data_IF_976017862000
#
_entry.id   IF_976017862000
#
_cell.length_a   1.000
_cell.length_b   1.000
_cell.length_c   1.000
_cell.angle_alpha   90.00
_cell.angle_beta   90.00
_cell.angle_gamma   90.00
#
_symmetry.space_group_name_H-M   'P 1'
#
loop_
_entity.id
_entity.type
_entity.pdbx_description
1 polymer ?
#
# COMPACT_ATOMS: atom_id res chain seq x y z
N UNK A 1 -1.47 1.95 14.51
CA UNK A 1 -1.11 0.66 13.82
C UNK A 1 -0.18 1.19 12.92
N UNK A 2 0.01 2.37 12.02
CA UNK A 2 0.98 2.94 11.14
C UNK A 2 2.15 2.63 11.20
N UNK A 3 2.62 3.07 12.77
CA UNK A 3 3.91 3.27 12.87
C UNK A 3 4.33 1.56 13.15
N UNK A 4 3.52 0.84 13.40
CA UNK A 4 4.08 -0.97 13.51
C UNK A 4 4.00 -1.17 12.05
N UNK A 5 3.00 -1.08 11.14
CA UNK A 5 2.84 -1.72 10.02
C UNK A 5 4.50 -0.69 9.12
N UNK A 6 4.81 0.32 9.33
CA UNK A 6 6.06 1.06 9.00
C UNK A 6 6.93 0.01 9.41
N UNK A 7 7.30 0.02 10.58
CA UNK A 7 8.51 -0.95 10.95
C UNK A 7 8.30 -2.38 10.33
N UNK A 8 7.43 -3.34 10.10
CA UNK A 8 7.16 -4.09 9.48
C UNK A 8 7.69 -4.22 7.87
N UNK A 9 6.86 -3.32 7.27
CA UNK A 9 7.44 -3.15 5.58
C UNK A 9 9.04 -2.97 5.65
N UNK A 10 9.72 -2.35 6.33
CA UNK A 10 10.90 -2.11 6.54
C UNK A 10 11.89 -3.32 6.71
N UNK A 11 11.51 -4.09 7.88
CA UNK A 11 12.42 -5.26 8.42
C UNK A 11 11.74 -6.48 7.11
N UNK A 12 10.95 -6.32 6.43
CA UNK A 12 10.70 -7.57 5.24
C UNK A 12 11.70 -6.89 4.61
N UNK A 13 11.49 -5.54 3.73
CA UNK A 13 12.44 -5.13 2.76
C UNK A 13 13.96 -5.29 3.07
N UNK A 14 14.38 -5.53 4.35
CA UNK A 14 16.07 -5.31 4.49
C UNK A 14 16.27 -6.42 4.36
N UNK A 15 15.33 -7.67 4.45
CA UNK A 15 16.03 -9.10 4.33
C UNK A 15 16.69 -9.27 3.04
N UNK A 16 16.52 -9.34 1.86
CA UNK A 16 16.69 -9.89 1.19
C UNK A 16 18.21 -8.57 0.40
N UNK A 17 17.76 -7.41 1.21
CA UNK A 17 18.86 -6.32 0.40
C UNK A 17 19.98 -6.09 1.69
N UNK A 18 20.12 -6.58 2.94
CA UNK A 18 20.88 -6.65 3.95
C UNK A 18 21.24 -7.84 4.07
N UNK A 19 20.30 -8.76 4.34
CA UNK A 19 20.91 -10.27 4.66
C UNK A 19 21.25 -11.13 3.86
N UNK A 20 21.03 -10.62 3.10
CA UNK A 20 21.01 -11.34 1.46
C UNK A 20 20.31 -13.07 1.58
N UNK A 21 18.81 -12.99 2.56
CA UNK A 21 18.29 -14.30 2.34
C UNK A 21 16.93 -13.77 2.57
N UNK A 22 15.82 -15.16 2.40
CA UNK A 22 14.40 -15.01 2.38
C UNK A 22 14.11 -15.44 2.70
N UNK A 23 13.46 -14.94 3.69
CA UNK A 23 12.39 -15.46 5.03
C UNK A 23 10.96 -15.47 4.49
N UNK A 24 10.16 -16.85 4.44
CA UNK A 24 9.35 -17.77 3.97
C UNK A 24 8.11 -16.86 4.83
N UNK A 25 8.68 -17.01 6.50
CA UNK A 25 7.27 -16.69 7.18
C UNK A 25 7.23 -15.24 7.24
N UNK A 26 8.46 -14.09 6.79
CA UNK A 26 7.95 -12.62 7.06
C UNK A 26 7.34 -12.59 5.39
N UNK A 27 7.73 -13.05 4.14
CA UNK A 27 7.16 -13.32 3.33
C UNK A 27 5.51 -13.51 3.18
N UNK A 28 5.19 -14.55 4.25
CA UNK A 28 3.24 -14.74 4.11
C UNK A 28 3.34 -13.54 5.47
N UNK A 29 3.94 -13.40 6.33
CA UNK A 29 3.36 -12.06 7.37
C UNK A 29 3.12 -10.82 6.71
N UNK A 30 4.04 -10.83 5.90
CA UNK A 30 3.64 -9.40 4.75
C UNK A 30 2.35 -9.61 4.16
N UNK A 31 2.95 -10.21 3.16
CA UNK A 31 1.05 -11.06 2.29
C UNK A 31 0.00 -10.99 3.07
N UNK A 32 -0.13 -10.69 4.18
CA UNK A 32 -1.67 -10.54 5.32
C UNK A 32 -1.84 -9.59 5.91
N UNK A 33 -0.28 -8.53 6.46
CA UNK A 33 -0.75 -7.66 6.59
C UNK A 33 -0.83 -6.37 5.72
N UNK A 34 -0.30 -6.42 4.67
CA UNK A 34 -0.35 -5.19 3.57
C UNK A 34 -1.55 -4.40 3.52
N UNK A 35 -2.02 -5.70 2.97
CA UNK A 35 -3.71 -5.06 2.94
C UNK A 35 -4.36 -4.71 4.12
N UNK A 36 -3.90 -5.03 4.83
CA UNK A 36 -4.46 -4.41 6.63
C UNK A 36 -4.53 -3.20 6.35
N UNK A 37 -3.68 -2.45 6.02
CA UNK A 37 -3.22 -1.21 6.48
C UNK A 37 -3.99 -0.61 5.57
N UNK A 38 -4.55 -0.28 4.25
CA UNK A 38 -5.83 0.21 4.01
C UNK A 38 -6.85 0.65 4.47
N UNK A 39 -7.41 -0.93 4.86
CA UNK A 39 -8.46 -1.11 5.45
C UNK A 39 -8.62 -0.11 7.27
N UNK A 40 -7.38 0.28 7.71
CA UNK A 40 -7.52 1.36 8.89
C UNK A 40 -7.25 2.58 8.29
N UNK A 41 -6.82 3.21 7.33
CA UNK A 41 -6.52 4.34 7.39
C UNK A 41 -8.09 5.47 7.06
N UNK A 42 -9.25 4.69 6.31
CA UNK A 42 -10.42 5.47 6.66
C UNK A 42 -11.04 5.77 8.21
N UNK A 43 -10.81 5.33 9.17
CA UNK A 43 -10.70 5.14 10.66
C UNK A 43 -9.87 6.35 11.06
N UNK A 44 -8.59 6.32 10.41
CA UNK A 44 -7.65 7.70 10.79
C UNK A 44 -7.72 8.65 10.54
N UNK A 45 -8.51 8.76 9.18
CA UNK A 45 -9.24 9.76 8.45
C UNK A 45 -10.67 10.49 8.89
N UNK A 46 -10.85 9.20 9.21
CA UNK A 46 -12.30 9.86 10.16
C UNK A 46 -12.18 10.73 11.26
N UNK A 47 -11.07 9.97 12.25
CA UNK A 47 -10.56 10.51 13.20
C UNK A 47 -9.88 11.93 13.30
N UNK A 48 -9.15 11.98 12.57
CA UNK A 48 -8.73 13.08 11.79
C UNK A 48 -9.82 14.16 11.50
N UNK A 49 -10.48 14.27 11.04
CA UNK A 49 -11.52 15.12 10.21
C UNK A 49 -12.67 15.78 11.74
N UNK A 50 -13.02 14.82 12.78
CA UNK A 50 -13.29 14.81 14.11
C UNK A 50 -13.34 15.48 14.85
N UNK A 51 -11.32 15.33 15.01
CA UNK A 51 -10.47 16.45 15.86
C UNK A 51 -10.39 17.59 14.93
N UNK A 52 -10.37 18.26 13.93
CA UNK A 52 -9.73 19.09 13.41
C UNK A 52 -11.48 20.18 13.22
N UNK A 53 -12.80 19.40 12.99
CA UNK A 53 -14.04 20.08 13.17
C UNK A 53 -14.26 20.30 14.63
N UNK A 54 -13.52 19.44 15.99
CA UNK A 54 -13.89 20.15 17.15
C UNK A 54 -12.57 20.86 17.58
N UNK A 55 -11.50 21.48 17.18
CA UNK A 55 -10.47 22.06 17.26
C UNK A 55 -11.32 23.53 16.78
N UNK A 56 -11.83 23.22 15.61
CA UNK A 56 -12.70 24.51 14.71
C UNK A 56 -13.81 24.91 15.91
N UNK A 57 -14.19 24.31 16.91
CA UNK A 57 -15.54 24.57 17.79
C UNK A 57 -14.54 25.34 18.76
N UNK A 58 -13.37 25.45 19.09
CA UNK A 58 -12.97 26.29 20.24
C UNK A 58 -12.09 24.70 21.63
N UNK A 59 -12.56 23.81 20.78
CA UNK A 59 -12.19 22.50 21.75
C UNK A 59 -10.55 22.50 22.11
N UNK A 60 -9.85 22.27 23.09
CA UNK A 60 -8.33 22.17 23.03
C UNK A 60 -7.93 20.66 22.27
N UNK A 61 -7.06 20.79 21.55
CA UNK A 61 -7.11 19.22 20.86
C UNK A 61 -6.81 18.22 21.65
N UNK A 62 -5.53 18.36 22.47
CA UNK A 62 -5.18 17.82 23.44
C UNK A 62 -6.33 16.72 24.59
N UNK A 63 -7.03 17.45 24.82
CA UNK A 63 -8.55 16.88 25.41
C UNK A 63 -9.55 16.18 24.57
N UNK A 64 -9.32 16.52 23.53
CA UNK A 64 -10.71 16.18 22.59
C UNK A 64 -9.31 14.35 21.77
N UNK A 65 -8.18 14.54 21.90
CA UNK A 65 -7.50 13.19 21.70
C UNK A 65 -7.66 12.31 22.63
N UNK A 66 -7.20 12.46 23.84
CA UNK A 66 -7.10 11.71 24.66
C UNK A 66 -8.46 11.36 25.47
N UNK A 67 -9.58 12.60 25.60
CA UNK A 67 -11.04 12.10 26.32
C UNK A 67 -11.93 11.36 25.23
N UNK A 68 -11.23 11.79 23.72
CA UNK A 68 -12.58 11.52 22.87
C UNK A 68 -13.82 12.94 23.01
N UNK A 69 -14.73 12.61 22.51
CA UNK A 69 -15.36 13.54 22.45
C UNK A 69 -17.35 12.99 21.55
N UNK A 70 -18.35 13.46 22.40
CA UNK A 70 -19.64 12.98 21.77
C UNK A 70 -19.78 13.31 20.26
N UNK A 71 -20.18 12.52 19.50
CA UNK A 71 -20.37 12.64 17.80
C UNK A 71 -22.09 12.37 17.86
N UNK A 72 -22.79 13.63 17.94
CA UNK A 72 -23.95 13.54 17.57
C UNK A 72 -24.45 13.29 15.87
N UNK A 73 -24.44 11.74 15.76
CA UNK A 73 -24.29 11.37 14.14
C UNK A 73 -25.90 11.53 13.93
N UNK A 74 -26.83 11.89 13.40
CA UNK A 74 -27.60 11.14 12.51
C UNK A 74 -27.87 10.68 11.66
N UNK A 75 -26.44 10.09 10.71
CA UNK A 75 -26.35 9.28 10.29
C UNK A 75 -26.21 7.88 10.19
N UNK A 76 -27.49 6.59 10.28
CA UNK A 76 -27.84 5.86 10.04
C UNK A 76 -26.23 4.45 9.73
N UNK A 77 -25.51 3.92 11.16
CA UNK A 77 -24.72 2.98 10.94
C UNK A 77 -25.15 1.75 9.73
N UNK A 78 -24.45 1.73 8.71
CA UNK A 78 -24.96 0.40 7.92
C UNK A 78 -23.90 -0.52 8.18
N UNK A 79 -23.11 -0.47 9.57
CA UNK A 79 -22.96 -2.09 9.77
C UNK A 79 -23.48 -2.96 10.47
N UNK A 80 -23.54 -3.96 10.41
CA UNK A 80 -24.87 -4.75 11.59
C UNK A 80 -24.29 -4.81 12.56
N UNK A 81 -25.34 -4.84 13.36
CA UNK A 81 -25.23 -5.00 15.29
C UNK A 81 -24.13 -6.10 15.82
N UNK A 82 -23.25 -5.96 16.38
CA UNK A 82 -22.07 -6.68 16.88
C UNK A 82 -22.57 -7.98 17.36
N UNK A 83 -23.71 -7.98 17.49
CA UNK A 83 -24.92 -9.25 18.20
C UNK A 83 -25.37 -9.88 17.07
N UNK A 84 -24.78 -9.88 15.89
CA UNK A 84 -25.33 -10.48 14.75
C UNK A 84 -24.51 -11.20 13.93
N UNK A 85 -23.26 -10.56 14.27
CA UNK A 85 -22.19 -11.11 13.18
C UNK A 85 -21.75 -12.95 13.10
N UNK A 86 -22.14 -13.33 14.52
CA UNK A 86 -21.99 -15.00 13.96
C UNK A 86 -23.25 -15.62 13.10
N UNK A 87 -24.29 -14.91 12.53
CA UNK A 87 -25.59 -14.87 12.03
C UNK A 87 -25.10 -14.79 10.48
N UNK A 88 -24.56 -13.72 9.80
CA UNK A 88 -24.56 -13.21 8.65
C UNK A 88 -23.09 -13.28 8.01
N UNK A 89 -22.28 -14.59 7.73
CA UNK A 89 -21.09 -14.29 7.54
C UNK A 89 -20.78 -13.05 6.10
N UNK A 90 -21.94 -13.23 5.08
CA UNK A 90 -21.95 -12.52 4.19
C UNK A 90 -21.60 -10.74 4.34
N UNK A 91 -22.65 -10.30 4.73
CA UNK A 91 -22.63 -8.81 5.13
C UNK A 91 -21.56 -8.61 6.00
N UNK A 92 -20.71 -9.43 7.14
CA UNK A 92 -19.77 -9.07 7.69
C UNK A 92 -18.99 -9.03 7.08
N UNK A 93 -18.13 -10.22 6.14
CA UNK A 93 -17.04 -9.82 4.77
C UNK A 93 -17.28 -8.84 3.98
N UNK A 94 -18.49 -8.19 3.70
CA UNK A 94 -18.81 -7.24 3.01
C UNK A 94 -17.82 -5.72 3.79
N UNK A 95 -18.41 -5.85 4.72
CA UNK A 95 -18.32 -4.53 6.04
C UNK A 95 -16.51 -4.91 5.99
N UNK A 96 -16.16 -5.71 5.96
CA UNK A 96 -14.60 -6.18 6.20
C UNK A 96 -13.95 -5.14 4.94
N UNK A 97 -14.48 -5.71 3.75
CA UNK A 97 -13.18 -5.33 2.88
C UNK A 97 -13.90 -3.72 2.25
N UNK A 98 -14.57 -3.13 3.06
CA UNK A 98 -15.08 -1.38 2.64
C UNK A 98 -14.17 -0.36 2.39
N UNK A 99 -14.29 0.40 1.86
CA UNK A 99 -13.07 1.51 1.89
C UNK A 99 -11.68 0.69 0.65
N UNK A 100 -12.05 -0.17 0.25
CA UNK A 100 -10.78 -0.99 -0.41
C UNK A 100 -11.69 -1.26 -2.14
N UNK A 101 -10.43 -1.20 -3.39
CA UNK A 101 -11.30 -1.63 -4.00
C UNK A 101 -9.71 -2.12 -4.88
N UNK A 102 -10.07 -2.89 -5.49
CA UNK A 102 -9.19 -3.75 -6.39
C UNK A 102 -9.01 -3.13 -8.05
N UNK A 103 -8.58 -2.28 -9.04
CA UNK A 103 -8.35 -2.10 -9.80
C UNK A 103 -7.64 -2.88 -10.39
N UNK A 104 -8.08 -2.91 -11.47
CA UNK A 104 -7.13 -4.16 -12.22
C UNK A 104 -5.53 -3.86 -12.38
N UNK A 105 -5.26 -2.03 -12.65
CA UNK A 105 -3.93 -1.69 -12.99
C UNK A 105 -2.83 -1.72 -11.90
N UNK A 106 -3.88 -1.48 -10.38
CA UNK A 106 -3.06 -2.05 -9.32
C UNK A 106 -2.76 -3.24 -9.16
N UNK A 107 -3.29 -4.37 -9.25
CA UNK A 107 -3.40 -5.59 -9.03
C UNK A 107 -2.08 -6.10 -10.17
N UNK A 108 -2.09 -5.72 -11.46
CA UNK A 108 -1.63 -6.35 -12.24
C UNK A 108 0.08 -5.63 -11.75
N UNK A 109 0.15 -4.57 -11.44
CA UNK A 109 1.29 -3.29 -11.02
C UNK A 109 1.89 -4.04 -9.56
N UNK A 110 1.17 -4.46 -8.40
CA UNK A 110 1.78 -5.25 -7.54
C UNK A 110 2.37 -6.81 -8.17
N UNK A 111 1.45 -7.49 -9.37
CA UNK A 111 2.34 -8.77 -9.54
C UNK A 111 3.73 -8.49 -10.22
N UNK A 112 3.82 -7.58 -11.18
CA UNK A 112 4.60 -6.94 -11.52
C UNK A 112 5.86 -6.52 -10.53
N UNK A 113 5.50 -5.68 -9.45
CA UNK A 113 6.44 -5.33 -8.25
C UNK A 113 6.68 -7.00 -7.67
N UNK A 114 6.35 -7.72 -7.69
CA UNK A 114 6.56 -9.06 -7.11
C UNK A 114 7.66 -9.99 -8.19
N UNK A 115 7.23 -9.88 -9.79
CA UNK A 115 8.22 -9.90 -10.62
C UNK A 115 9.55 -9.64 -11.01
N UNK A 116 9.70 -7.77 -10.16
CA UNK A 116 10.97 -7.50 -10.31
C UNK A 116 11.82 -8.03 -9.02
N UNK A 117 11.25 -8.29 -7.85
CA UNK A 117 11.41 -8.98 -6.83
C UNK A 117 12.34 -10.41 -7.19
N UNK A 118 11.95 -10.95 -8.19
CA UNK A 118 12.47 -12.41 -8.39
C UNK A 118 13.35 -12.35 -9.96
N UNK A 119 13.55 -10.96 -10.20
CA UNK A 119 13.86 -11.03 -11.44
C UNK A 119 15.23 -11.16 -11.28
N UNK A 120 16.10 -10.64 -10.56
CA UNK A 120 17.60 -10.80 -10.50
C UNK A 120 18.34 -12.72 -10.35
N UNK A 121 17.18 -13.07 -9.31
CA UNK A 121 17.39 -14.90 -9.50
C UNK A 121 17.22 -15.80 -10.78
N UNK A 122 16.46 -14.98 -11.79
CA UNK A 122 16.50 -15.64 -12.83
C UNK A 122 17.27 -15.72 -13.94
N UNK A 123 17.95 -14.39 -13.65
CA UNK A 123 19.44 -13.58 -14.99
C UNK A 123 20.40 -14.47 -13.96
N UNK A 124 20.42 -15.30 -12.69
CA UNK A 124 21.73 -16.04 -12.15
C UNK A 124 22.30 -14.73 -11.73
N UNK A 125 21.71 -13.93 -11.10
CA UNK A 125 22.44 -12.44 -10.44
C UNK A 125 22.51 -12.77 -9.19
N UNK A 126 23.56 -12.29 -8.34
CA UNK A 126 23.70 -12.93 -6.69
C UNK A 126 22.76 -12.45 -5.81
N UNK A 127 22.40 -12.53 -5.08
CA UNK A 127 21.52 -11.90 -4.09
C UNK A 127 22.02 -10.94 -3.13
N UNK A 128 23.76 -10.57 -3.19
CA UNK A 128 24.15 -9.72 -2.47
C UNK A 128 25.04 -8.52 -3.44
N UNK A 129 24.53 -8.49 -5.08
CA UNK A 129 25.08 -7.85 -6.05
C UNK A 129 24.25 -6.54 -5.48
N UNK A 130 24.78 -5.09 -6.10
CA UNK A 130 23.85 -4.21 -5.62
C UNK A 130 22.88 -3.49 -7.19
N UNK A 131 22.90 -4.28 -8.23
CA UNK A 131 21.33 -4.72 -9.25
C UNK A 131 21.06 -5.40 -8.29
N UNK A 132 20.76 -6.30 -8.16
CA UNK A 132 19.62 -7.30 -7.26
C UNK A 132 18.85 -6.67 -5.91
N UNK A 133 19.69 -5.49 -5.29
CA UNK A 133 19.40 -4.63 -4.37
C UNK A 133 18.27 -3.82 -5.05
N UNK A 134 18.37 -2.95 -6.43
CA UNK A 134 17.86 -2.31 -6.85
C UNK A 134 16.36 -2.91 -7.24
N UNK A 135 16.24 -4.15 -7.65
CA UNK A 135 14.67 -4.55 -8.47
C UNK A 135 14.43 -5.19 -7.07
N UNK A 136 14.71 -5.66 -5.95
CA UNK A 136 14.54 -6.03 -4.39
C UNK A 136 13.72 -5.21 -3.67
N UNK A 137 14.25 -3.84 -3.87
CA UNK A 137 13.99 -2.70 -2.95
C UNK A 137 12.34 -2.29 -3.58
N UNK A 138 13.06 -2.00 -4.85
CA UNK A 138 12.36 -1.14 -5.90
C UNK A 138 10.59 -2.30 -6.28
N UNK A 139 10.87 -3.76 -6.28
CA UNK A 139 9.88 -4.50 -6.54
C UNK A 139 8.98 -4.52 -5.16
N UNK A 140 9.46 -4.99 -4.12
CA UNK A 140 8.70 -4.77 -2.66
C UNK A 140 7.84 -3.16 -2.48
N UNK A 141 8.76 -2.12 -2.88
CA UNK A 141 7.98 -0.76 -2.97
C UNK A 141 6.86 -0.38 -3.30
N UNK A 142 7.03 -1.27 -5.05
CA UNK A 142 6.06 -1.15 -5.77
C UNK A 142 4.46 -1.81 -5.50
N UNK A 143 5.33 -2.87 -4.76
CA UNK A 143 3.94 -3.90 -4.34
C UNK A 143 3.16 -3.37 -3.06
N UNK A 144 4.15 -2.56 -1.83
CA UNK A 144 3.87 -2.03 -1.38
C UNK A 144 2.38 -0.42 -1.67
N UNK A 145 3.51 0.53 -2.78
CA UNK A 145 2.67 1.28 -2.69
C UNK A 145 1.73 0.93 -3.50
N UNK A 146 1.45 -0.12 -4.38
CA UNK A 146 0.21 -0.75 -5.02
C UNK A 146 -0.94 -1.03 -4.58
N UNK A 147 -0.09 -2.13 -3.13
CA UNK A 147 -1.58 -2.23 -2.19
C UNK A 147 -1.78 -1.31 -1.67
N UNK A 148 -1.16 -0.09 -0.78
CA UNK A 148 -1.67 0.98 -0.40
C UNK A 148 -2.54 1.85 -1.17
N UNK A 149 -2.25 1.87 -2.50
CA UNK A 149 -3.37 2.37 -3.20
C UNK A 149 -4.55 2.24 -3.56
N UNK A 150 -4.61 0.90 -3.29
CA UNK A 150 -6.14 -0.06 -3.21
C UNK A 150 -7.11 0.24 -2.48
N UNK A 151 -6.55 1.56 -1.35
CA UNK A 151 -7.44 1.87 -0.27
C UNK A 151 -7.87 3.16 -0.92
N UNK A 152 -9.10 3.21 -1.18
CA UNK A 152 -9.73 4.78 -1.69
C UNK A 152 -8.93 5.93 -1.15
N UNK A 153 -8.90 6.16 -0.03
CA UNK A 153 -8.14 7.01 0.76
C UNK A 153 -6.66 7.60 0.35
N UNK A 154 -6.00 6.49 -0.03
CA UNK A 154 -4.43 6.97 -0.15
C UNK A 154 -4.44 6.54 -1.88
N UNK A 155 -5.17 6.23 -2.76
CA UNK A 155 -5.87 5.86 -3.93
C UNK A 155 -4.25 6.84 -4.91
N UNK A 156 -3.88 7.90 -4.31
CA UNK A 156 -3.00 9.23 -4.92
C UNK A 156 -1.39 8.39 -4.67
N UNK A 157 -1.68 7.55 -3.71
CA UNK A 157 -0.22 7.23 -3.13
C UNK A 157 0.21 6.43 -4.60
N UNK A 158 -0.35 6.20 -6.12
CA UNK A 158 0.04 5.25 -6.41
C UNK A 158 1.47 5.90 -7.46
N UNK A 159 1.15 7.25 -7.77
CA UNK A 159 2.10 7.88 -8.01
C UNK A 159 3.52 7.78 -8.30
N UNK A 160 3.96 7.13 -6.60
CA UNK A 160 4.97 6.60 -6.31
C UNK A 160 5.19 5.44 -7.18
N UNK A 161 4.83 4.73 -7.68
CA UNK A 161 5.07 3.97 -8.74
C UNK A 161 5.69 4.11 -10.01
N UNK A 162 4.93 5.27 -10.57
CA UNK A 162 5.90 5.98 -11.41
C UNK A 162 7.27 6.66 -11.44
N UNK A 163 7.56 6.93 -10.05
CA UNK A 163 9.22 7.01 -9.64
C UNK A 163 9.88 5.96 -9.48
N UNK A 164 9.25 4.61 -8.25
CA UNK A 164 9.98 3.57 -8.53
C UNK A 164 10.31 2.59 -10.00
N UNK A 165 9.32 2.58 -10.99
CA UNK A 165 9.24 1.70 -12.00
C UNK A 165 9.95 2.53 -12.82
N UNK A 166 10.39 3.82 -12.97
CA UNK A 166 11.54 4.61 -13.84
C UNK A 166 12.40 4.06 -13.01
N UNK A 167 12.98 4.45 -11.71
CA UNK A 167 14.06 4.18 -10.73
C UNK A 167 14.62 2.73 -11.76
N UNK A 168 14.00 1.59 -11.39
CA UNK A 168 14.15 0.46 -11.86
C UNK A 168 14.77 -0.12 -13.28
N UNK A 169 13.67 0.67 -14.23
CA UNK A 169 14.15 1.41 -15.43
C UNK A 169 15.49 1.73 -15.63
N UNK A 170 16.06 2.48 -14.87
CA UNK A 170 17.66 2.87 -15.23
C UNK A 170 18.61 2.68 -14.58
N UNK A 171 18.37 3.15 -13.29
CA UNK A 171 19.52 2.45 -12.57
C UNK A 171 19.77 0.95 -12.99
N UNK A 172 19.46 0.46 -13.35
CA UNK A 172 20.40 -1.50 -13.44
C UNK A 172 21.31 -0.88 -14.53
N UNK A 173 21.10 0.12 -15.47
CA UNK A 173 22.65 0.22 -16.74
C UNK A 173 23.79 0.89 -16.25
N UNK A 174 23.51 1.70 -15.19
CA UNK A 174 24.69 2.29 -13.96
C UNK A 174 25.67 1.37 -12.94
N UNK A 175 25.30 0.26 -13.18
CA UNK A 175 25.89 -0.65 -12.23
C UNK A 175 26.21 -1.59 -13.01
N UNK A 176 27.28 -2.49 -12.25
CA UNK A 176 28.37 -3.72 -12.50
C UNK A 176 27.11 -4.94 -12.13
N UNK A 177 28.09 -5.94 -12.91
CA UNK A 177 26.93 -7.54 -12.80
C UNK A 177 25.40 -7.60 -13.69
N UNK A 178 24.83 -6.37 -14.17
CA UNK A 178 23.87 -6.21 -14.62
C UNK A 178 24.11 -7.23 -16.32
N UNK A 179 22.87 -8.05 -16.13
CA UNK A 179 22.73 -8.81 -17.41
C UNK A 179 22.48 -7.64 -18.25
N UNK A 180 22.19 -7.70 -19.68
CA UNK A 180 21.63 -7.15 -20.78
C UNK A 180 20.24 -7.64 -20.49
N UNK A 181 19.98 -9.06 -20.87
CA UNK A 181 18.69 -9.27 -20.42
C UNK A 181 17.99 -8.99 -19.08
N UNK A 182 18.28 -8.54 -17.81
CA UNK A 182 17.67 -8.17 -16.80
C UNK A 182 17.86 -6.63 -16.90
N UNK A 183 18.37 -5.72 -17.44
CA UNK A 183 18.24 -4.30 -17.78
C UNK A 183 17.46 -4.35 -18.79
N UNK A 184 17.10 -4.74 -19.69
CA UNK A 184 15.86 -4.70 -20.42
C UNK A 184 14.79 -5.17 -20.02
N UNK A 185 14.34 -6.60 -19.26
CA UNK A 185 13.34 -6.79 -18.44
C UNK A 185 13.53 -5.92 -17.33
N UNK A 186 14.04 -5.10 -16.75
CA UNK A 186 13.85 -3.92 -15.59
C UNK A 186 13.30 -2.63 -16.40
N UNK A 187 13.54 -2.33 -17.77
CA UNK A 187 13.08 -1.20 -18.59
C UNK A 187 11.32 -1.70 -19.04
N UNK A 188 11.57 -3.20 -19.42
CA UNK A 188 9.87 -3.13 -19.72
C UNK A 188 8.73 -3.14 -18.47
N UNK A 189 9.41 -3.26 -17.51
CA UNK A 189 8.58 -3.68 -16.28
C UNK A 189 8.35 -2.75 -15.26
N UNK A 190 9.69 -2.22 -15.40
CA UNK A 190 9.28 -0.57 -14.91
C UNK A 190 8.23 0.20 -15.67
N UNK A 191 8.45 0.48 -16.89
CA UNK A 191 7.90 1.71 -17.19
C UNK A 191 5.93 0.67 -17.61
N UNK A 192 6.06 -0.51 -17.51
CA UNK A 192 4.93 -0.74 -17.39
C UNK A 192 3.95 -0.78 -16.36
N UNK A 193 5.04 -0.56 -14.96
CA UNK A 193 4.19 -0.12 -13.92
C UNK A 193 3.96 1.51 -13.61
N UNK A 194 4.66 1.86 -14.24
CA UNK A 194 4.74 4.03 -14.36
C UNK A 194 3.43 3.95 -15.32
N UNK A 195 3.18 3.43 -16.14
CA UNK A 195 1.70 3.18 -17.46
C UNK A 195 0.86 3.16 -16.12
N UNK A 196 1.10 1.86 -15.87
CA UNK A 196 -0.33 1.18 -14.70
C UNK A 196 -0.60 2.58 -14.00
N UNK A 197 0.06 3.48 -13.35
CA UNK A 197 -0.18 4.18 -12.28
C UNK A 197 -1.02 5.32 -12.62
N UNK A 198 -0.95 5.63 -13.91
CA UNK A 198 -1.35 6.89 -14.48
C UNK A 198 -3.24 6.99 -14.82
N UNK A 199 -3.66 5.95 -15.03
CA UNK A 199 -5.31 6.03 -15.25
C UNK A 199 -5.81 5.89 -13.77
N UNK A 200 -6.97 6.49 -13.97
CA UNK A 200 -7.59 7.26 -12.93
C UNK A 200 -8.70 6.05 -12.38
N UNK A 201 -8.73 5.57 -11.12
CA UNK A 201 -9.73 3.91 -10.69
C UNK A 201 -11.26 4.58 -10.71
N UNK A 202 -11.85 3.75 -10.59
CA UNK A 202 -13.33 4.03 -10.07
C UNK A 202 -13.17 4.61 -8.70
N UNK A 203 -14.13 5.60 -8.29
CA UNK A 203 -14.38 6.42 -6.93
C UNK A 203 -15.66 5.51 -6.44
N UNK A 204 -15.98 4.56 -5.92
CA UNK A 204 -17.06 3.44 -4.54
C UNK A 204 -17.58 4.54 -3.78
N UNK A 205 -16.58 4.92 -2.69
CA UNK A 205 -17.66 5.58 -1.71
C UNK A 205 -16.76 7.07 -1.58
N UNK A 206 -17.08 7.45 -0.43
CA UNK A 206 -17.44 9.04 -0.28
C UNK A 206 -16.65 9.36 1.65
N UNK A 207 -15.66 9.95 1.59
CA UNK A 207 -15.12 10.00 2.70
C UNK A 207 -15.15 11.99 2.72
N UNK A 208 -16.31 12.69 3.29
CA UNK A 208 -16.55 14.04 3.17
C UNK A 208 -15.92 14.86 2.63
N UNK A 209 -15.05 15.67 3.31
CA UNK A 209 -14.06 16.60 3.35
C UNK A 209 -12.73 16.10 2.46
N UNK A 210 -12.79 15.05 2.16
CA UNK A 210 -11.48 14.08 1.85
C UNK A 210 -11.55 14.19 0.28
N UNK A 211 -12.72 13.60 -0.38
CA UNK A 211 -12.93 13.43 -1.35
C UNK A 211 -11.66 13.78 -2.76
N UNK A 212 -11.69 14.98 -2.42
CA UNK A 212 -10.84 16.25 -3.32
C UNK A 212 -9.37 15.63 -3.62
N UNK A 213 -8.91 14.68 -2.43
CA UNK A 213 -7.47 14.27 -2.54
C UNK A 213 -7.56 12.67 -3.42
N UNK A 214 -9.02 12.17 -3.57
CA UNK A 214 -8.69 10.70 -3.80
C UNK A 214 -8.57 10.93 -5.28
N UNK A 215 -7.53 10.54 -5.89
CA UNK A 215 -6.83 10.88 -7.24
C UNK A 215 -6.33 9.43 -7.70
#
# INVERSE_FOLDING_TARGET
VIPLGLVHIFLVISQPVIVGAWCTLCILAAAIMIPMIPLEVDEVIAMGQFMKRKVNQGKSFWKVFWKGGNIESDAKDEAPDMMEFPQKPGPVYSASIWGVSFPWTLSVATLLGVALVFAPGFFGVGIQETVADVFHLSGSLIVVVSVISMGEPLRICRYGNILLGLAVAVAPWFLDNSSTGLGITGVALGLAVAALALPLGPKTQRYAGWDEYIK
#
